data_IF_370049099896
#
_entry.id   IF_370049099896
#
_cell.length_a   1.000
_cell.length_b   1.000
_cell.length_c   1.000
_cell.angle_alpha   90.00
_cell.angle_beta   90.00
_cell.angle_gamma   90.00
#
_symmetry.space_group_name_H-M   'P 1'
#
loop_
_entity.id
_entity.type
_entity.pdbx_description
1 polymer ?
#
# COMPACT_ATOMS: atom_id res chain seq x y z
N UNK A 1 6.98 -17.90 -4.73
CA UNK A 1 5.60 -17.45 -4.95
C UNK A 1 5.64 -15.94 -5.27
N UNK A 2 5.11 -15.74 -6.46
CA UNK A 2 4.70 -14.20 -6.46
C UNK A 2 3.41 -13.56 -5.87
N UNK A 3 3.56 -13.29 -5.18
CA UNK A 3 2.29 -12.00 -4.51
C UNK A 3 2.25 -11.20 -5.51
N UNK A 4 0.76 -10.68 -6.16
CA UNK A 4 0.22 -9.85 -6.85
C UNK A 4 -0.48 -8.83 -5.66
N UNK A 5 -0.06 -7.91 -5.75
CA UNK A 5 -0.79 -6.36 -5.15
C UNK A 5 -2.13 -5.70 -6.16
N UNK A 6 -3.47 -5.84 -5.75
CA UNK A 6 -4.18 -4.69 -6.94
C UNK A 6 -3.99 -3.74 -6.09
N UNK A 7 -4.34 -2.60 -6.82
CA UNK A 7 -4.84 -0.83 -6.31
C UNK A 7 -5.22 -0.47 -7.41
N UNK A 8 -5.90 0.53 -7.10
CA UNK A 8 -6.74 1.60 -7.81
C UNK A 8 -6.08 3.07 -7.63
N UNK A 9 -5.28 3.46 -8.46
CA UNK A 9 -4.31 4.53 -8.70
C UNK A 9 -5.37 5.59 -9.54
N UNK A 10 -5.81 7.01 -9.34
CA UNK A 10 -6.11 8.04 -9.82
C UNK A 10 -7.27 7.25 -11.00
N UNK A 11 -8.44 6.70 -10.20
CA UNK A 11 -9.48 5.79 -10.91
C UNK A 11 -8.99 4.65 -11.58
N UNK A 12 -7.93 4.07 -11.74
CA UNK A 12 -7.63 3.00 -12.45
C UNK A 12 -7.11 1.83 -11.96
N UNK A 13 -7.73 0.50 -12.10
CA UNK A 13 -7.12 -0.64 -11.73
C UNK A 13 -5.82 -0.78 -12.01
N UNK A 14 -5.35 -1.25 -11.16
CA UNK A 14 -3.45 -1.62 -11.65
C UNK A 14 -3.24 -2.69 -10.63
N UNK A 15 -2.47 -3.75 -10.82
CA UNK A 15 -2.17 -4.79 -10.47
C UNK A 15 -0.78 -5.16 -11.20
N UNK A 16 0.15 -5.20 -9.90
CA UNK A 16 1.93 -5.21 -9.86
C UNK A 16 2.24 -6.83 -9.12
N UNK A 17 3.67 -7.05 -9.65
CA UNK A 17 4.02 -8.01 -8.86
C UNK A 17 4.68 -7.67 -7.44
N UNK A 18 4.40 -8.42 -6.31
CA UNK A 18 5.48 -7.44 -5.54
C UNK A 18 5.70 -8.64 -5.05
N UNK A 19 7.19 -8.23 -4.52
CA UNK A 19 8.28 -9.12 -3.47
C UNK A 19 8.72 -8.92 -2.62
N UNK A 20 8.37 -10.11 -1.07
CA UNK A 20 9.11 -9.59 -0.25
C UNK A 20 10.75 -9.17 0.04
N UNK A 21 11.03 -9.76 -0.82
CA UNK A 21 12.88 -9.99 -1.22
C UNK A 21 12.85 -8.13 -1.49
N UNK A 22 12.30 -7.42 -2.26
CA UNK A 22 12.63 -5.56 -2.34
C UNK A 22 11.67 -5.15 -1.66
N UNK A 23 10.45 -5.22 -1.35
CA UNK A 23 9.16 -4.15 -0.41
C UNK A 23 9.50 -4.93 0.97
N UNK A 24 9.22 -3.62 1.51
CA UNK A 24 8.65 -4.61 2.80
C UNK A 24 7.03 -4.29 3.03
N UNK A 25 6.61 -3.71 2.43
CA UNK A 25 5.09 -3.45 2.09
C UNK A 25 4.79 -3.24 1.16
N UNK A 26 3.31 -3.19 0.83
CA UNK A 26 2.41 -3.28 -0.24
C UNK A 26 2.68 -1.62 -0.66
N UNK A 27 2.31 -0.68 0.54
CA UNK A 27 2.53 0.22 0.44
C UNK A 27 3.38 1.23 -0.62
N UNK A 28 4.86 0.44 -0.29
CA UNK A 28 5.98 0.50 -1.13
C UNK A 28 5.85 0.07 -2.01
N UNK A 29 5.51 -0.49 -2.69
CA UNK A 29 5.58 -1.88 -3.61
C UNK A 29 4.86 -0.68 -4.80
N UNK A 30 3.37 -0.39 -4.49
CA UNK A 30 2.24 0.44 -5.16
C UNK A 30 2.99 1.93 -5.68
N UNK A 31 3.85 2.49 -4.71
CA UNK A 31 4.51 3.40 -4.86
C UNK A 31 5.57 3.71 -5.78
N UNK A 32 6.89 2.86 -5.46
CA UNK A 32 8.11 3.11 -6.38
C UNK A 32 7.32 2.18 -7.91
N UNK A 33 6.12 1.27 -7.86
CA UNK A 33 5.43 0.74 -8.78
C UNK A 33 5.01 2.16 -10.32
N UNK A 34 4.39 3.26 -9.36
CA UNK A 34 4.05 4.63 -9.55
C UNK A 34 5.02 5.32 -10.17
N UNK A 35 6.40 5.37 -8.95
CA UNK A 35 6.98 6.64 -9.18
C UNK A 35 6.74 7.47 -8.09
N UNK A 36 6.09 7.10 -6.96
CA UNK A 36 5.47 7.75 -6.02
C UNK A 36 6.31 7.80 -4.73
N UNK A 37 7.34 9.45 -4.62
CA UNK A 37 7.64 9.25 -3.49
C UNK A 37 7.15 9.55 -2.40
N UNK A 38 7.54 7.93 -1.17
CA UNK A 38 6.83 8.19 -0.23
C UNK A 38 8.27 8.13 1.09
N UNK A 39 9.63 8.18 0.98
CA UNK A 39 10.39 9.08 1.27
C UNK A 39 9.94 9.90 2.53
N UNK A 40 8.85 11.05 2.06
CA UNK A 40 8.95 12.04 2.85
C UNK A 40 7.64 11.17 4.27
N UNK A 41 6.73 10.33 3.21
CA UNK A 41 5.77 9.57 4.40
C UNK A 41 6.53 9.10 5.36
N UNK A 42 7.56 7.63 4.91
CA UNK A 42 8.35 6.88 5.61
C UNK A 42 9.30 7.62 6.68
N UNK A 43 9.87 8.92 6.80
CA UNK A 43 10.65 9.90 7.80
C UNK A 43 8.80 10.37 8.69
N UNK A 44 7.75 10.98 8.12
CA UNK A 44 6.97 11.22 9.03
C UNK A 44 6.36 10.11 9.88
N UNK A 45 6.15 8.90 9.33
CA UNK A 45 5.66 7.87 9.94
C UNK A 45 6.72 7.35 11.13
N UNK A 46 8.05 7.89 10.25
CA UNK A 46 9.00 6.91 11.40
C UNK A 46 8.96 8.16 12.94
N UNK A 47 8.50 9.75 12.48
CA UNK A 47 8.48 10.36 13.19
C UNK A 47 7.32 10.31 14.49
N UNK A 48 6.10 9.80 13.62
CA UNK A 48 5.01 9.79 14.58
C UNK A 48 4.83 8.79 15.24
N UNK A 49 5.76 7.59 14.99
CA UNK A 49 5.64 5.89 15.68
C UNK A 49 6.84 6.02 16.89
N UNK A 50 7.66 6.94 16.78
CA UNK A 50 8.62 7.34 18.46
C UNK A 50 7.71 8.75 19.00
N UNK A 51 7.26 9.49 18.39
CA UNK A 51 6.25 10.51 19.49
C UNK A 51 4.73 9.85 19.93
N UNK A 52 4.31 9.07 18.96
CA UNK A 52 3.03 8.49 19.65
C UNK A 52 3.18 6.58 19.43
N UNK A 53 2.82 5.95 20.68
CA UNK A 53 2.25 4.89 20.92
C UNK A 53 0.92 4.43 20.12
N UNK A 54 0.36 5.28 19.87
CA UNK A 54 -1.01 4.54 19.26
C UNK A 54 -0.91 4.53 17.83
N UNK A 55 -1.08 3.11 17.69
CA UNK A 55 -0.83 2.42 16.43
C UNK A 55 -2.31 3.26 15.00
N UNK A 56 -3.52 3.12 15.51
CA UNK A 56 -4.68 3.96 15.31
C UNK A 56 -3.92 5.16 14.40
N UNK A 57 -3.54 6.30 15.18
CA UNK A 57 -3.38 7.47 13.91
C UNK A 57 -1.78 7.27 13.22
N UNK A 58 -1.51 6.36 13.50
CA UNK A 58 -0.50 5.46 12.63
C UNK A 58 -1.51 5.25 11.28
N UNK A 59 -2.02 4.19 11.06
CA UNK A 59 -3.02 3.81 10.21
C UNK A 59 -3.72 5.35 9.47
N UNK A 60 -4.56 6.16 10.76
CA UNK A 60 -4.79 6.89 9.50
C UNK A 60 -4.13 7.53 8.99
N UNK A 61 -3.49 8.34 9.18
CA UNK A 61 -2.22 9.00 8.72
C UNK A 61 -1.78 8.29 7.07
N UNK A 62 -1.15 6.96 7.27
CA UNK A 62 -1.05 6.33 6.09
C UNK A 62 -2.43 6.47 5.13
N UNK A 63 -3.45 6.14 5.56
CA UNK A 63 -4.46 5.87 4.92
C UNK A 63 -4.87 7.46 4.04
N UNK A 64 -4.66 8.45 5.01
CA UNK A 64 -4.55 9.62 4.62
C UNK A 64 -3.93 10.44 3.13
N UNK A 65 -2.47 10.08 3.84
CA UNK A 65 -1.38 10.20 2.68
C UNK A 65 -1.94 9.28 1.39
N UNK A 66 -1.49 8.17 1.63
CA UNK A 66 -2.11 7.66 0.21
C UNK A 66 -3.24 7.98 -0.28
N UNK A 67 -4.43 8.38 0.00
CA UNK A 67 -5.32 8.52 -0.59
C UNK A 67 -5.36 10.32 -1.17
N UNK A 68 -4.64 10.53 -0.70
CA UNK A 68 -3.77 12.24 -0.96
C UNK A 68 -3.22 11.96 -2.05
N UNK A 69 -2.36 11.05 -2.28
CA UNK A 69 -1.23 10.54 -3.44
C UNK A 69 -2.43 10.14 -4.61
N UNK A 70 -3.36 9.90 -4.13
CA UNK A 70 -4.65 9.38 -5.44
C UNK A 70 -4.51 7.61 -5.49
N UNK A 71 -3.78 6.71 -4.26
CA UNK A 71 -4.26 5.70 -4.02
C UNK A 71 -5.42 5.48 -3.16
N UNK A 72 -5.84 4.36 -3.70
CA UNK A 72 -6.81 3.69 -3.20
C UNK A 72 -7.22 2.03 -3.35
N UNK A 73 -7.78 1.56 -2.42
CA UNK A 73 -7.82 0.19 -2.23
C UNK A 73 -7.06 -0.68 -2.60
N UNK A 74 -5.80 -0.66 -1.98
CA UNK A 74 -4.63 -1.81 -1.95
C UNK A 74 -4.63 -2.62 -0.96
N UNK A 75 -4.69 -3.96 -2.31
CA UNK A 75 -4.74 -5.33 -1.54
C UNK A 75 -3.94 -6.60 -1.82
N UNK A 76 -3.33 -7.44 -1.54
CA UNK A 76 -2.60 -7.99 -1.82
C UNK A 76 -3.48 -9.29 -2.38
N UNK A 77 -3.45 -9.74 -4.13
CA UNK A 77 -4.10 -10.28 -4.74
C UNK A 77 -3.03 -12.12 -4.25
N UNK A 78 -3.51 -12.98 -3.37
CA UNK A 78 -2.97 -13.63 -2.79
C UNK A 78 -3.51 -15.42 -4.09
N UNK A 79 -3.07 -15.58 -4.69
CA UNK A 79 -3.29 -16.89 -5.73
C UNK A 79 -4.77 -17.78 -5.19
N UNK A 80 -5.23 -17.23 -3.52
CA UNK A 80 -6.28 -18.12 -3.29
C UNK A 80 -7.47 -17.65 -3.61
N UNK A 81 -7.79 -16.00 -3.78
CA UNK A 81 -8.73 -15.38 -4.12
C UNK A 81 -9.04 -15.60 -5.47
N UNK A 82 -8.27 -16.30 -6.66
CA UNK A 82 -9.21 -16.70 -7.66
C UNK A 82 -10.71 -17.64 -7.91
N UNK A 83 -11.28 -17.43 -6.46
CA UNK A 83 -12.38 -18.72 -6.21
C UNK A 83 -13.12 -18.08 -5.36
N UNK A 84 -14.17 -16.84 -5.72
CA UNK A 84 -15.09 -16.34 -5.71
C UNK A 84 -15.99 -15.97 -6.44
N UNK A 85 -16.32 -16.64 -6.97
CA UNK A 85 -17.89 -16.56 -7.93
C UNK A 85 -18.98 -15.28 -7.26
N UNK A 86 -18.93 -14.33 -7.83
CA UNK A 86 -19.86 -13.51 -7.52
C UNK A 86 -21.44 -14.80 -7.73
N UNK A 87 -22.02 -14.71 -6.66
CA UNK A 87 -23.08 -14.82 -6.19
C UNK A 87 -24.47 -14.96 -6.44
#
# INVERSE_FOLDING_TARGET
MARQVSYTYKKQNKVINFSFDKYHDIHEAVAAAEGVDISSFLAMEKQLAMSTRDTATLKEYRLKEFQRLGFSDIRFLKDEEKDQPAK
#
